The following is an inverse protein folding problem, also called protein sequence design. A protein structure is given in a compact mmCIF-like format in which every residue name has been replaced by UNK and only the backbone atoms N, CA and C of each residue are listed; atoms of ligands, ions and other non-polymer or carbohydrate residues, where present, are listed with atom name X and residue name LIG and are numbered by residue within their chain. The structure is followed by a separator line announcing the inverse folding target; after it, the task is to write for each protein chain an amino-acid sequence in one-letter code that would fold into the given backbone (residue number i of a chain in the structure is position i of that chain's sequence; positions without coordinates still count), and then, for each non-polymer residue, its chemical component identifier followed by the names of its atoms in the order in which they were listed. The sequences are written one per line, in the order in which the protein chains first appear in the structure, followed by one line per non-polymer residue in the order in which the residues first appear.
data_IF_990088317079
#
_entry.id   IF_990088317079
#
_cell.length_a   1.000
_cell.length_b   1.000
_cell.length_c   1.000
_cell.angle_alpha   90.00
_cell.angle_beta   90.00
_cell.angle_gamma   90.00
#
_symmetry.space_group_name_H-M   'P 1'
#
loop_
_entity.id
_entity.type
_entity.pdbx_description
1 polymer ?
#
# COMPACT_ATOMS: atom_id res chain seq x y z
N UNK A 1 -14.74 1.25 31.73
CA UNK A 1 -15.65 0.32 30.87
C UNK A 1 -15.47 -0.97 31.78
N UNK A 2 -16.51 -1.84 31.83
CA UNK A 2 -16.11 -3.15 32.36
C UNK A 2 -15.04 -3.86 31.77
N UNK A 3 -13.90 -4.68 31.99
CA UNK A 3 -13.18 -5.55 31.58
C UNK A 3 -14.06 -6.47 30.28
N UNK A 4 -14.68 -6.79 30.93
CA UNK A 4 -15.06 -8.04 29.93
C UNK A 4 -15.47 -7.38 28.80
N UNK A 5 -16.19 -6.00 28.63
CA UNK A 5 -16.69 -5.12 27.52
C UNK A 5 -15.75 -4.62 26.17
N UNK A 6 -14.22 -4.29 27.19
CA UNK A 6 -13.33 -3.91 26.18
C UNK A 6 -12.27 -5.46 25.68
N UNK A 7 -12.19 -6.72 26.45
CA UNK A 7 -11.80 -7.71 26.06
C UNK A 7 -12.53 -8.11 24.70
N UNK A 8 -13.93 -8.20 24.81
CA UNK A 8 -14.88 -8.33 23.81
C UNK A 8 -14.63 -7.25 21.80
N UNK A 9 -14.52 -6.34 22.39
CA UNK A 9 -14.13 -5.16 22.00
C UNK A 9 -13.08 -5.30 21.08
N UNK A 10 -12.00 -5.70 22.00
CA UNK A 10 -10.68 -5.62 20.99
C UNK A 10 -10.13 -7.47 20.38
N UNK A 11 -11.25 -7.99 20.62
CA UNK A 11 -11.58 -9.46 20.11
C UNK A 11 -11.85 -9.24 18.81
N UNK A 12 -13.16 -8.34 18.85
CA UNK A 12 -13.87 -8.34 17.42
C UNK A 12 -13.06 -7.61 16.22
N UNK A 13 -12.36 -6.41 17.01
CA UNK A 13 -11.24 -5.74 16.56
C UNK A 13 -10.35 -6.27 15.56
N UNK A 14 -9.64 -6.91 16.16
CA UNK A 14 -8.76 -7.81 15.66
C UNK A 14 -8.80 -8.81 14.48
N UNK A 15 -10.19 -9.56 14.94
CA UNK A 15 -10.38 -10.91 14.44
C UNK A 15 -10.80 -10.24 12.69
N UNK A 16 -11.88 -8.52 13.11
CA UNK A 16 -12.52 -8.00 12.01
C UNK A 16 -11.02 -7.62 10.66
N UNK A 17 -10.07 -7.02 11.28
CA UNK A 17 -8.75 -6.18 10.58
C UNK A 17 -8.31 -7.34 10.03
N UNK A 18 -7.93 -8.74 10.50
CA UNK A 18 -7.18 -9.63 10.18
C UNK A 18 -8.08 -10.15 8.73
N UNK A 19 -9.53 -10.25 8.99
CA UNK A 19 -10.26 -10.79 7.71
C UNK A 19 -10.45 -9.87 6.64
N UNK A 20 -10.41 -8.79 6.95
CA UNK A 20 -10.07 -7.11 6.18
C UNK A 20 -9.12 -7.38 5.36
N UNK A 21 -7.99 -7.56 5.71
CA UNK A 21 -6.58 -7.40 5.56
C UNK A 21 -6.40 -8.59 4.41
N UNK A 22 -6.76 -9.76 5.18
CA UNK A 22 -6.85 -11.37 4.30
C UNK A 22 -7.84 -11.13 2.71
N UNK A 23 -9.14 -10.69 2.80
CA UNK A 23 -10.07 -10.43 1.76
C UNK A 23 -9.06 -9.77 0.49
N UNK A 24 -8.23 -8.46 1.23
CA UNK A 24 -7.61 -7.32 0.18
C UNK A 24 -5.99 -7.99 -0.16
N UNK A 25 -5.69 -8.83 0.26
CA UNK A 25 -3.97 -9.15 0.15
C UNK A 25 -3.56 -9.31 -1.17
N UNK A 26 -4.80 -9.86 -1.91
CA UNK A 26 -4.24 -10.69 -3.52
C UNK A 26 -4.16 -9.25 -4.08
N UNK A 27 -5.34 -7.90 -3.80
CA UNK A 27 -5.42 -6.65 -4.41
C UNK A 27 -4.36 -5.51 -3.81
N UNK A 28 -3.66 -5.61 -2.52
CA UNK A 28 -2.40 -4.51 -2.21
C UNK A 28 -1.59 -4.60 -3.16
N UNK A 29 -0.61 -3.38 -3.43
CA UNK A 29 0.67 -3.27 -3.55
C UNK A 29 1.55 -3.60 -2.92
N UNK A 30 2.59 -3.15 -3.80
CA UNK A 30 4.16 -3.41 -2.62
C UNK A 30 3.93 -2.69 -1.45
N UNK A 31 3.88 -1.53 -1.45
CA UNK A 31 4.08 -0.71 -0.37
C UNK A 31 2.79 -1.03 0.92
N UNK A 32 1.70 -1.21 0.49
CA UNK A 32 0.69 -1.81 1.59
C UNK A 32 1.11 -2.88 2.01
N UNK A 33 1.25 -3.82 1.74
CA UNK A 33 2.26 -5.47 1.80
C UNK A 33 3.02 -5.55 2.72
N UNK A 34 4.07 -4.26 2.67
CA UNK A 34 5.17 -4.01 3.42
C UNK A 34 4.87 -3.42 4.58
N UNK A 35 4.01 -2.61 4.65
CA UNK A 35 3.11 -1.43 5.67
C UNK A 35 2.95 -2.60 6.46
N UNK A 36 1.70 -3.69 5.97
CA UNK A 36 1.06 -4.30 6.61
C UNK A 36 1.96 -5.43 7.84
N UNK A 37 3.53 -5.45 7.31
CA UNK A 37 4.20 -6.76 7.06
C UNK A 37 4.93 -5.80 8.84
N UNK A 38 5.48 -4.34 8.33
CA UNK A 38 6.30 -3.76 9.31
C UNK A 38 5.03 -2.85 10.69
N UNK A 39 3.64 -2.83 10.42
CA UNK A 39 2.42 -2.74 11.52
C UNK A 39 2.20 -4.03 12.39
N UNK A 40 2.83 -4.98 12.24
CA UNK A 40 1.83 -6.20 12.81
C UNK A 40 3.85 -7.02 13.56
N UNK A 41 4.64 -6.81 12.66
CA UNK A 41 5.93 -7.02 13.18
C UNK A 41 6.46 -5.81 14.29
N UNK A 42 5.83 -4.74 14.41
CA UNK A 42 5.96 -3.77 15.47
C UNK A 42 5.81 -4.15 16.74
N UNK A 43 4.62 -4.48 16.52
CA UNK A 43 3.82 -5.04 17.74
C UNK A 43 4.61 -6.42 18.34
N UNK A 44 5.59 -7.01 17.51
CA UNK A 44 5.92 -8.57 18.22
C UNK A 44 7.82 -7.98 18.97
N UNK A 45 7.53 -8.99 19.81
CA UNK A 45 9.12 -9.11 20.89
C UNK A 45 10.38 -9.14 19.38
N UNK A 46 11.56 -9.18 19.92
CA UNK A 46 12.15 -9.65 18.97
C UNK A 46 12.30 -10.95 18.79
N UNK A 47 12.19 -11.64 19.40
CA UNK A 47 12.00 -13.12 19.78
C UNK A 47 11.08 -14.01 19.05
N UNK A 48 9.60 -13.12 18.80
CA UNK A 48 8.94 -12.98 17.75
C UNK A 48 8.99 -12.57 16.17
N UNK A 49 9.21 -11.97 16.21
CA UNK A 49 10.13 -11.10 14.89
C UNK A 49 10.90 -12.05 14.02
N UNK A 50 11.49 -12.62 15.04
CA UNK A 50 12.73 -13.65 14.19
C UNK A 50 12.07 -14.84 14.04
N UNK A 51 10.71 -15.51 14.77
CA UNK A 51 10.28 -16.60 14.48
C UNK A 51 9.47 -16.31 13.06
N UNK A 52 8.80 -15.39 13.57
CA UNK A 52 7.70 -15.11 12.50
C UNK A 52 8.13 -14.36 11.08
N UNK A 53 9.29 -13.47 10.98
CA UNK A 53 9.53 -12.79 9.60
C UNK A 53 10.21 -13.96 9.20
N UNK A 54 11.11 -14.61 9.89
CA UNK A 54 11.94 -15.97 9.01
C UNK A 54 12.90 -14.94 8.07
N UNK A 55 12.83 -15.54 6.61
CA UNK A 55 13.69 -14.82 6.16
C UNK A 55 13.16 -13.73 5.30
N UNK A 56 11.95 -13.10 5.92
CA UNK A 56 11.38 -11.57 4.90
C UNK A 56 12.21 -11.02 4.77
N UNK A 57 12.10 -10.52 3.18
CA UNK A 57 12.64 -8.98 2.43
C UNK A 57 11.85 -8.45 2.38
N UNK A 58 12.38 -6.73 2.32
CA UNK A 58 10.95 -6.05 1.44
C UNK A 58 11.71 -5.65 0.02
N UNK A 59 12.64 -6.08 -0.06
CA UNK A 59 12.96 -6.32 -1.67
C UNK A 59 12.49 -7.49 -2.66
N UNK A 60 11.59 -8.69 -1.70
CA UNK A 60 11.04 -9.39 -2.60
C UNK A 60 10.10 -8.47 -3.29
N UNK A 61 9.64 -9.86 -4.87
CA UNK A 61 8.84 -8.91 -5.64
C UNK A 61 7.37 -9.22 -4.72
N UNK A 62 6.36 -8.73 -5.66
CA UNK A 62 4.94 -8.06 -4.86
C UNK A 62 4.41 -9.84 -4.94
N UNK A 63 4.72 -11.01 -5.89
CA UNK A 63 4.09 -12.03 -6.13
C UNK A 63 4.40 -13.16 -4.76
N UNK A 64 5.65 -12.83 -4.04
CA UNK A 64 6.58 -13.36 -2.84
C UNK A 64 6.19 -12.62 -1.48
N UNK A 65 6.01 -11.38 -1.73
CA UNK A 65 5.02 -10.97 -0.44
C UNK A 65 3.44 -11.12 -0.48
N UNK A 66 2.97 -11.05 -1.76
CA UNK A 66 1.54 -11.79 -1.80
C UNK A 66 1.44 -12.96 -1.19
N UNK A 67 2.03 -14.20 -1.29
CA UNK A 67 2.12 -15.68 -0.83
C UNK A 67 2.49 -15.79 0.99
N UNK A 68 3.59 -14.31 1.45
CA UNK A 68 3.69 -14.39 2.39
C UNK A 68 3.05 -14.24 3.70
N UNK A 69 2.67 -12.85 3.34
CA UNK A 69 1.83 -11.33 3.80
C UNK A 69 0.39 -12.35 4.52
N UNK A 70 -0.22 -13.46 3.95
CA UNK A 70 -1.26 -14.01 4.51
C UNK A 70 -1.07 -14.93 5.69
N UNK A 71 -0.22 -15.70 5.46
CA UNK A 71 0.14 -16.70 6.29
C UNK A 71 0.78 -16.08 7.98
N UNK A 72 1.35 -14.63 7.16
CA UNK A 72 1.97 -13.68 8.59
C UNK A 72 0.91 -13.12 9.42
N UNK A 73 -0.27 -12.73 8.50
CA UNK A 73 -1.09 -12.16 9.39
C UNK A 73 -2.11 -12.80 10.08
N UNK A 74 -2.16 -14.56 9.57
CA UNK A 74 -2.59 -15.41 10.45
C UNK A 74 -2.09 -15.88 11.31
N UNK A 75 -0.95 -15.76 11.51
CA UNK A 75 -0.09 -16.00 12.95
C UNK A 75 0.04 -15.00 13.90
N UNK A 76 0.08 -13.80 13.34
CA UNK A 76 0.16 -12.51 14.29
C UNK A 76 -0.92 -12.34 14.82
N UNK A 77 -2.19 -12.89 14.20
CA UNK A 77 -3.51 -12.27 14.40
C UNK A 77 -3.99 -13.59 15.91
N UNK A 78 -3.19 -14.85 15.68
CA UNK A 78 -3.12 -15.74 16.72
C UNK A 78 -2.56 -15.58 18.01
N UNK A 79 -1.12 -14.76 17.72
CA UNK A 79 -0.61 -14.53 18.90
C UNK A 79 -1.37 -13.19 19.52
N UNK A 80 -2.00 -12.08 18.80
CA UNK A 80 -2.54 -11.41 19.29
C UNK A 80 -3.86 -11.06 20.34
N UNK A 81 -4.51 -12.33 19.41
CA UNK A 81 -5.55 -13.02 20.28
C UNK A 81 -5.22 -13.83 21.48
N UNK A 82 -3.70 -14.72 22.07
CA UNK A 82 -3.25 -14.91 22.71
C UNK A 82 -3.28 -14.21 23.76
N UNK A 83 -2.30 -12.72 23.52
CA UNK A 83 -1.65 -11.59 24.42
C UNK A 83 -3.39 -11.37 24.99
N UNK A 84 -4.07 -11.17 24.24
CA UNK A 84 -5.58 -10.18 25.01
C UNK A 84 -6.12 -11.98 25.66
N UNK A 85 -6.25 -12.49 25.37
CA UNK A 85 -6.52 -13.56 26.41
C UNK A 85 -5.57 -13.72 28.19
N UNK A 86 -4.35 -13.32 27.96
CA UNK A 86 -3.49 -13.68 29.32
C UNK A 86 -3.73 -12.12 29.84
N UNK A 87 -4.88 -11.30 28.93
CA UNK A 87 -5.38 -9.62 29.93
C UNK A 87 -6.83 -9.70 30.23
N UNK A 88 -7.65 -10.65 29.94
CA UNK A 88 -8.79 -10.62 30.11
C UNK A 88 -9.57 -10.76 31.59
N UNK A 89 -8.02 -10.57 32.89
CA UNK A 89 -8.81 -10.72 34.28
C UNK A 89 -8.41 -8.94 34.28
N UNK A 90 -7.54 -8.09 33.56
CA UNK A 90 -7.19 -6.78 34.10
C UNK A 90 -7.97 -5.54 33.77
N UNK A 91 -8.24 -4.81 34.54
CA UNK A 91 -8.94 -3.35 34.14
C UNK A 91 -8.87 -2.47 32.94
N UNK A 92 -6.87 -2.64 32.14
CA UNK A 92 -6.99 -1.64 31.45
C UNK A 92 -6.76 -0.26 31.77
N UNK A 93 -6.06 0.17 33.37
CA UNK A 93 -5.76 1.06 33.59
C UNK A 93 -4.82 1.44 33.67
N UNK A 94 -3.36 0.52 33.81
CA UNK A 94 -2.17 0.43 33.42
C UNK A 94 -1.73 0.08 32.22
N UNK A 95 -0.64 0.15 32.06
CA UNK A 95 0.14 -0.39 30.90
C UNK A 95 0.49 -1.45 30.41
N UNK A 96 0.79 -2.15 31.93
CA UNK A 96 1.53 -3.59 31.78
C UNK A 96 0.01 -4.82 31.83
N UNK A 97 -1.35 -3.75 31.88
CA UNK A 97 -2.72 -4.65 31.71
C UNK A 97 -2.84 -4.70 30.39
N UNK A 98 -2.42 -3.60 29.19
CA UNK A 98 -2.17 -3.06 27.95
C UNK A 98 -1.90 -4.63 27.14
N UNK A 99 -2.58 -4.44 25.98
CA UNK A 99 -2.03 -5.81 25.11
C UNK A 99 -1.12 -4.54 24.20
N UNK A 100 -0.15 -5.40 23.24
CA UNK A 100 0.85 -4.53 21.97
C UNK A 100 0.27 -3.70 21.13
N UNK A 101 -1.65 -4.33 20.88
CA UNK A 101 -1.95 -3.78 19.94
C UNK A 101 -2.94 -2.68 20.26
N UNK A 102 -3.25 -2.81 21.86
CA UNK A 102 -4.06 -1.23 22.33
C UNK A 102 -3.08 -0.27 22.66
N UNK A 103 -1.66 -0.90 23.02
CA UNK A 103 -0.18 0.28 23.28
C UNK A 103 -0.39 0.70 21.51
N UNK A 104 -0.26 -0.08 20.83
CA UNK A 104 0.09 1.27 19.38
C UNK A 104 -1.07 1.72 19.10
N UNK A 105 -2.15 1.69 19.75
CA UNK A 105 -3.65 2.19 19.33
C UNK A 105 -3.52 3.71 19.95
N UNK A 106 -2.75 3.57 21.23
CA UNK A 106 -3.17 5.31 22.08
C UNK A 106 -1.81 6.11 21.52
N UNK A 107 -2.01 7.13 21.69
CA UNK A 107 -1.16 8.39 21.51
C UNK A 107 -0.05 8.30 22.44
N UNK A 108 0.48 9.11 22.31
CA UNK A 108 1.93 9.43 23.55
C UNK A 108 2.06 9.95 24.40
N UNK A 109 1.16 10.85 24.15
CA UNK A 109 0.65 11.82 25.10
C UNK A 109 0.04 10.87 26.77
N UNK A 110 -1.05 9.87 26.47
CA UNK A 110 -1.73 9.00 27.17
C UNK A 110 -0.63 8.24 27.36
N UNK A 111 0.22 7.39 26.52
CA UNK A 111 1.37 6.62 26.80
C UNK A 111 2.27 7.09 28.15
N UNK A 112 2.91 8.52 28.03
CA UNK A 112 3.69 8.49 28.76
C UNK A 112 3.25 9.77 29.87
N UNK A 113 1.69 9.93 29.98
CA UNK A 113 1.32 9.93 31.24
C UNK A 113 1.16 9.00 32.09
N UNK A 114 0.83 8.25 31.87
CA UNK A 114 0.28 6.39 32.44
C UNK A 114 2.36 6.15 32.87
N UNK A 115 3.45 5.85 32.22
CA UNK A 115 4.37 5.61 32.89
C UNK A 115 4.85 6.82 33.72
N UNK A 116 5.03 8.20 33.65
CA UNK A 116 4.62 9.18 34.52
C UNK A 116 4.64 8.23 36.00
N UNK A 117 3.18 7.51 35.90
CA UNK A 117 2.58 6.80 37.47
C UNK A 117 3.43 6.00 37.73
N UNK A 118 3.68 5.14 36.48
CA UNK A 118 3.81 3.53 36.73
C UNK A 118 5.20 3.58 35.73
N UNK A 119 6.18 3.30 36.10
CA UNK A 119 7.50 3.50 35.60
C UNK A 119 8.03 2.13 35.07
N UNK A 120 7.53 1.27 35.76
CA UNK A 120 7.85 0.03 35.37
C UNK A 120 6.83 -1.12 34.68
N UNK A 121 5.76 -0.23 34.19
CA UNK A 121 4.67 -0.81 33.52
C UNK A 121 4.79 -1.07 32.06
N UNK A 122 6.12 -0.95 31.36
CA UNK A 122 6.59 -1.50 30.03
C UNK A 122 7.25 -2.36 30.19
N UNK A 123 7.81 -3.73 29.32
CA UNK A 123 8.70 -4.41 28.90
C UNK A 123 9.48 -3.88 28.27
N UNK A 124 10.75 -4.56 28.64
CA UNK A 124 12.23 -3.34 27.60
C UNK A 124 12.06 -3.60 26.40
N UNK A 125 11.45 -4.30 25.69
CA UNK A 125 11.24 -4.31 24.50
C UNK A 125 10.25 -3.35 23.76
N UNK A 126 8.92 -2.90 24.46
CA UNK A 126 7.75 -2.16 24.75
C UNK A 126 8.29 -0.94 24.82
N UNK A 127 9.43 -0.58 25.82
CA UNK A 127 10.03 0.91 26.23
C UNK A 127 10.84 1.28 25.06
N UNK A 128 11.52 0.42 24.62
CA UNK A 128 12.61 0.76 23.22
C UNK A 128 11.66 1.52 22.10
N UNK A 129 10.64 0.65 22.13
CA UNK A 129 9.70 1.10 20.77
C UNK A 129 9.00 2.29 21.62
N UNK A 130 8.26 1.96 22.17
CA UNK A 130 7.48 4.27 22.89
C UNK A 130 8.57 5.04 22.65
N UNK A 131 10.24 5.04 23.03
CA UNK A 131 11.29 5.38 23.10
C UNK A 131 11.22 6.12 21.81
N UNK A 132 11.60 4.95 20.62
CA UNK A 132 12.05 5.64 19.04
C UNK A 132 10.38 6.27 18.69
N UNK A 133 9.17 5.88 19.41
CA UNK A 133 8.30 6.61 18.48
C UNK A 133 8.49 8.43 19.00
N UNK A 134 8.47 8.27 20.37
CA UNK A 134 8.84 9.54 21.31
C UNK A 134 9.82 10.54 20.53
N UNK A 135 11.28 9.74 19.97
CA UNK A 135 11.85 10.50 18.78
C UNK A 135 11.62 10.81 17.89
N UNK A 136 9.95 10.85 17.09
CA UNK A 136 10.03 10.80 15.57
C UNK A 136 8.83 11.82 16.28
N UNK A 137 8.32 12.14 17.66
CA UNK A 137 7.26 13.33 18.12
C UNK A 137 7.61 14.64 17.75
N UNK A 138 7.21 15.41 16.50
CA UNK A 138 8.21 16.76 16.64
C UNK A 138 7.56 18.06 16.73
N UNK A 139 6.14 17.72 17.51
CA UNK A 139 5.56 18.76 17.90
C UNK A 139 4.30 18.55 18.65
N UNK A 140 3.75 19.72 19.39
CA UNK A 140 2.69 19.28 20.45
C UNK A 140 1.40 18.20 19.52
N UNK A 141 1.12 18.74 18.38
CA UNK A 141 -0.22 17.75 17.73
C UNK A 141 0.00 16.22 17.92
N UNK A 142 1.29 16.00 17.22
CA UNK A 142 1.67 14.89 17.13
C UNK A 142 2.02 13.73 18.34
N UNK A 143 1.97 14.59 19.07
CA UNK A 143 1.84 13.99 20.82
C UNK A 143 0.71 13.71 21.59
N UNK A 144 -0.15 14.16 20.81
CA UNK A 144 -1.39 14.24 20.92
C UNK A 144 -2.30 13.44 20.12
N UNK A 145 -1.78 13.08 18.58
CA UNK A 145 -2.44 12.14 17.97
C UNK A 145 -1.85 10.63 17.86
N UNK A 146 -3.37 10.46 17.78
CA UNK A 146 -3.39 8.67 18.02
C UNK A 146 -2.44 7.65 16.56
N UNK A 147 -2.70 8.70 15.70
CA UNK A 147 -1.94 8.17 14.22
C UNK A 147 -0.71 8.10 14.20
N UNK A 148 -0.12 8.49 14.75
CA UNK A 148 1.35 9.00 15.11
C UNK A 148 2.00 7.59 15.40
N UNK A 149 1.66 6.51 16.29
CA UNK A 149 1.96 5.14 16.70
C UNK A 149 1.98 4.54 16.09
N UNK A 150 0.81 4.62 14.76
CA UNK A 150 0.90 3.83 13.60
C UNK A 150 1.96 3.88 12.42
N UNK A 151 1.97 5.23 12.12
CA UNK A 151 2.56 5.72 10.87
C UNK A 151 4.03 6.28 11.04
N UNK A 152 4.21 5.69 12.75
CA UNK A 152 5.58 5.98 12.37
C UNK A 152 6.83 4.99 11.64
N UNK A 153 5.79 3.38 11.52
CA UNK A 153 6.81 2.27 10.95
C UNK A 153 6.58 2.65 9.25
N UNK A 154 6.11 3.46 8.90
CA UNK A 154 6.79 4.40 7.83
C UNK A 154 7.89 4.41 7.18
N UNK A 155 8.33 5.02 7.74
CA UNK A 155 9.47 5.99 8.23
C UNK A 155 10.43 5.56 8.63
N UNK A 156 11.96 5.15 7.70
CA UNK A 156 12.88 4.91 7.57
C UNK A 156 13.76 5.38 9.12
N UNK A 157 13.65 6.74 9.22
CA UNK A 157 13.88 6.74 10.33
C UNK A 157 13.30 6.46 11.87
N UNK A 158 12.36 5.92 12.10
CA UNK A 158 12.01 5.00 12.77
C UNK A 158 12.47 3.78 13.47
N UNK A 159 13.07 3.28 12.24
CA UNK A 159 13.48 2.09 12.10
C UNK A 159 14.87 2.15 12.67
N UNK A 160 15.93 3.09 11.96
CA UNK A 160 16.90 3.02 12.35
C UNK A 160 16.99 3.78 14.16
N UNK A 161 16.20 4.33 14.61
CA UNK A 161 16.22 4.91 15.86
C UNK A 161 15.88 3.14 16.96
N UNK A 162 15.18 2.56 16.31
CA UNK A 162 14.72 1.46 16.64
C UNK A 162 15.73 0.15 16.95
N UNK A 163 16.20 -0.11 16.18
CA UNK A 163 17.44 -0.81 15.97
C UNK A 163 18.70 -0.31 16.31
N UNK A 164 18.83 0.59 16.75
CA UNK A 164 19.90 1.11 17.54
C UNK A 164 19.73 1.48 18.93
N UNK A 165 18.18 1.43 19.70
CA UNK A 165 17.94 1.20 20.63
C UNK A 165 17.81 -0.19 21.46
N UNK A 166 17.44 -1.36 20.28
CA UNK A 166 17.59 -2.65 20.39
C UNK A 166 19.10 -3.08 20.60
N UNK A 167 20.38 -2.71 19.45
CA UNK A 167 21.62 -2.88 20.24
C UNK A 167 21.80 -2.41 21.04
N UNK A 168 21.29 -1.86 22.23
CA UNK A 168 21.59 -1.20 23.25
C UNK A 168 21.58 -2.08 24.80
N UNK A 169 22.06 -2.05 25.88
CA UNK A 169 22.12 -2.48 26.55
C UNK A 169 20.34 -2.04 27.42
N UNK A 170 20.32 -2.51 28.58
CA UNK A 170 18.73 -2.41 29.10
C UNK A 170 19.18 -0.99 29.85
N UNK A 171 20.45 -0.39 30.61
CA UNK A 171 20.77 0.55 31.28
C UNK A 171 20.30 1.98 30.28
N UNK A 172 20.63 1.42 28.72
CA UNK A 172 20.39 3.19 27.85
C UNK A 172 18.69 3.58 27.69
N UNK A 173 18.15 1.89 27.80
CA UNK A 173 16.77 2.58 27.50
C UNK A 173 16.40 3.30 29.20
N UNK A 174 16.70 2.47 30.27
CA UNK A 174 16.58 2.94 31.43
C UNK A 174 16.97 4.72 31.79
N UNK A 175 18.16 4.64 31.31
CA UNK A 175 18.78 5.98 31.49
C UNK A 175 17.64 6.74 30.51
N UNK A 176 17.48 6.46 29.32
CA UNK A 176 16.33 7.57 28.50
C UNK A 176 15.00 7.41 29.36
N UNK A 177 14.00 6.75 29.57
CA UNK A 177 13.31 6.47 30.64
C UNK A 177 13.56 7.81 31.39
N UNK A 178 14.43 7.76 32.08
CA UNK A 178 14.62 8.80 33.37
C UNK A 178 14.50 10.44 32.74
N UNK A 179 15.18 10.79 31.70
CA UNK A 179 15.31 11.87 30.81
C UNK A 179 14.16 11.92 30.32
N UNK A 180 13.07 11.19 30.04
CA UNK A 180 11.71 11.45 29.78
C UNK A 180 10.99 11.80 30.88
N UNK A 181 11.15 10.74 32.08
CA UNK A 181 10.23 11.41 33.39
C UNK A 181 10.67 12.63 33.81
N UNK A 182 11.74 12.97 34.36
CA UNK A 182 12.17 14.29 34.90
C UNK A 182 11.45 15.67 34.01
N UNK A 183 11.05 14.91 32.59
CA UNK A 183 10.18 16.06 31.89
C UNK A 183 8.64 15.60 31.55
N UNK A 184 7.84 14.69 32.54
CA UNK A 184 6.74 14.52 32.42
C UNK A 184 5.46 15.24 32.73
N UNK A 185 6.46 16.41 33.85
CA UNK A 185 5.25 17.63 34.20
C UNK A 185 4.84 18.50 33.01
N UNK A 186 6.05 18.87 32.26
CA UNK A 186 6.32 19.38 31.18
C UNK A 186 5.33 19.33 30.26
N UNK A 187 5.54 18.36 29.82
CA UNK A 187 5.11 16.99 28.89
C UNK A 187 3.34 17.11 29.17
N UNK A 188 3.02 16.60 30.07
CA UNK A 188 1.25 16.08 30.76
C UNK A 188 0.51 17.51 30.67
N UNK A 189 1.07 18.45 31.58
CA UNK A 189 0.55 19.73 31.85
C UNK A 189 0.96 21.30 31.37
N UNK A 190 1.81 20.81 30.49
CA UNK A 190 2.93 22.10 29.77
C UNK A 190 1.76 23.09 28.39
N UNK A 191 1.82 24.40 28.40
CA UNK A 191 1.68 24.88 27.33
C UNK A 191 2.01 24.27 25.90
N UNK A 192 1.57 24.60 24.64
CA UNK A 192 2.32 23.60 23.62
C UNK A 192 3.79 23.68 23.58
N UNK A 193 4.04 25.25 23.50
CA UNK A 193 5.40 25.71 23.44
C UNK A 193 6.55 24.82 24.21
N UNK A 194 6.05 24.54 25.29
CA UNK A 194 6.54 24.01 26.63
C UNK A 194 7.33 22.42 26.41
N UNK A 195 6.03 21.79 25.91
CA UNK A 195 5.57 20.36 25.25
C UNK A 195 6.59 20.42 24.06
N UNK A 196 6.55 21.09 23.21
CA UNK A 196 7.66 20.99 22.09
C UNK A 196 9.14 21.08 22.48
N UNK A 197 9.44 22.45 23.49
CA UNK A 197 11.33 22.33 23.72
C UNK A 197 11.25 21.14 24.90
N UNK A 198 10.44 20.83 25.13
CA UNK A 198 10.74 19.79 26.20
C UNK A 198 10.71 17.66 24.90
N UNK A 199 9.98 17.63 24.25
CA UNK A 199 10.18 16.79 22.82
C UNK A 199 11.61 16.85 21.89
N UNK A 200 12.20 18.10 21.77
CA UNK A 200 12.80 18.54 21.31
C UNK A 200 14.53 18.31 21.99
N UNK A 201 14.57 18.14 23.48
CA UNK A 201 15.42 18.01 24.12
C UNK A 201 15.32 16.81 24.76
N UNK A 202 14.01 15.67 24.48
CA UNK A 202 14.51 14.52 24.75
C UNK A 202 14.85 13.86 23.33
N UNK A 203 14.27 14.40 22.17
CA UNK A 203 15.11 14.03 20.58
C UNK A 203 16.54 13.94 20.64
N UNK A 204 16.85 15.23 21.22
CA UNK A 204 18.45 15.48 21.01
C UNK A 204 19.16 14.61 22.29
N UNK A 205 18.57 14.61 23.31
CA UNK A 205 19.20 13.79 24.33
C UNK A 205 19.27 12.20 23.72
N UNK A 206 17.96 11.92 23.41
CA UNK A 206 18.34 10.51 22.82
C UNK A 206 19.37 10.10 21.39
N UNK A 207 19.11 10.96 20.52
CA UNK A 207 20.05 11.10 19.34
C UNK A 207 21.51 11.19 19.60
N UNK A 208 21.78 12.32 20.26
CA UNK A 208 23.52 11.85 21.06
C UNK A 208 24.03 10.73 21.52
N UNK A 209 22.81 10.07 23.02
CA UNK A 209 22.85 8.99 23.41
C UNK A 209 23.20 7.59 22.25
N UNK A 210 22.85 7.17 21.54
CA UNK A 210 22.47 6.78 20.55
C UNK A 210 23.31 6.80 19.37
N UNK A 211 23.93 7.92 18.98
CA UNK A 211 25.00 8.32 18.12
C UNK A 211 24.43 9.07 16.93
N UNK A 212 23.03 9.02 16.82
CA UNK A 212 22.19 9.03 15.49
C UNK A 212 22.14 10.51 15.50
N UNK A 213 22.41 10.97 14.18
CA UNK A 213 22.62 12.20 13.93
C UNK A 213 20.65 12.62 12.74
N UNK A 214 19.68 12.81 13.34
CA UNK A 214 18.32 13.01 12.06
C UNK A 214 18.08 14.17 12.14
N UNK A 215 18.07 15.11 11.17
CA UNK A 215 17.65 16.43 10.93
C UNK A 215 16.11 16.38 11.10
N UNK A 216 15.34 17.32 12.43
CA UNK A 216 13.60 17.30 12.77
C UNK A 216 13.00 17.45 11.33
N UNK A 217 13.12 17.93 10.06
CA UNK A 217 12.97 18.01 8.60
C UNK A 217 12.79 16.94 8.04
N UNK A 218 13.85 15.45 8.52
CA UNK A 218 14.05 14.49 7.53
C UNK A 218 13.61 13.11 8.44
N UNK A 219 12.41 13.31 9.68
CA UNK A 219 12.28 12.54 10.38
C UNK A 219 11.15 11.74 9.24
N UNK A 220 10.34 12.63 8.61
CA UNK A 220 9.19 12.10 8.28
C UNK A 220 9.35 11.71 6.63
N UNK A 221 10.92 12.08 5.99
CA UNK A 221 11.19 11.11 4.59
C UNK A 221 11.65 10.02 4.57
N UNK A 222 11.23 10.13 2.84
CA UNK A 222 11.41 8.28 2.37
C UNK A 222 10.33 7.34 3.23
N UNK A 223 9.18 7.98 3.42
CA UNK A 223 8.30 7.35 3.21
C UNK A 223 7.90 5.88 2.26
N UNK A 224 7.62 4.79 3.24
CA UNK A 224 7.96 3.67 2.44
C UNK A 224 8.60 2.87 2.00
N UNK A 225 10.39 3.72 1.81
CA UNK A 225 11.44 2.83 1.35
C UNK A 225 11.41 1.81 1.89
N UNK A 226 12.35 1.12 0.66
CA UNK A 226 12.60 -0.63 1.19
C UNK A 226 13.76 -0.80 1.82
N UNK A 227 13.81 -1.31 3.42
CA UNK A 227 14.71 -2.02 4.23
C UNK A 227 15.18 -2.84 4.29
N UNK A 228 16.56 -2.63 4.44
CA UNK A 228 17.23 -1.84 4.97
C UNK A 228 17.43 -1.31 3.50
N UNK A 229 17.84 0.30 3.41
CA UNK A 229 18.00 1.78 2.40
C UNK A 229 18.95 0.66 1.57
N UNK A 230 19.86 0.15 1.64
CA UNK A 230 21.02 -0.75 0.54
C UNK A 230 20.07 -1.76 0.46
N UNK A 231 20.67 -2.48 -0.76
CA UNK A 231 19.69 -3.28 -1.43
C UNK A 231 20.43 -4.25 -1.11
N UNK A 232 20.20 -5.51 -0.01
CA UNK A 232 21.35 -6.39 0.03
C UNK A 232 21.85 -7.28 -1.11
N UNK A 233 23.07 -7.30 -1.29
CA UNK A 233 23.50 -8.40 -2.53
C UNK A 233 23.23 -9.96 -2.89
N UNK A 234 22.52 -10.84 -1.99
CA UNK A 234 21.45 -11.49 -1.99
C UNK A 234 20.44 -11.77 -1.53
N UNK A 235 19.44 -11.69 -1.95
CA UNK A 235 18.30 -11.61 -1.67
C UNK A 235 17.66 -13.31 -1.42
N UNK A 236 17.45 -13.03 0.10
CA UNK A 236 16.64 -14.52 0.42
C UNK A 236 15.74 -14.91 -0.70
N UNK A 237 15.62 -16.24 -1.18
CA UNK A 237 14.84 -16.69 -1.75
C UNK A 237 14.07 -16.90 -0.91
N UNK A 238 12.54 -16.72 -1.37
CA UNK A 238 11.42 -17.08 0.19
C UNK A 238 11.32 -18.80 -0.38
N UNK A 239 11.21 -19.38 0.79
CA UNK A 239 11.01 -20.87 1.05
C UNK A 239 9.91 -20.84 0.08
N UNK A 240 9.88 -21.96 -0.91
CA UNK A 240 9.18 -22.37 -2.10
C UNK A 240 8.20 -22.70 -1.34
N UNK A 241 6.59 -22.20 -1.60
CA UNK A 241 5.45 -22.70 -0.86
C UNK A 241 4.72 -22.54 -2.57
N UNK A 242 4.44 -24.20 -2.27
CA UNK A 242 3.60 -24.79 -2.87
C UNK A 242 2.48 -23.24 -3.90
N UNK A 243 3.08 -23.03 -5.28
CA UNK A 243 2.50 -22.09 -6.17
C UNK A 243 0.74 -21.98 -6.28
N UNK A 244 0.17 -23.22 -5.58
CA UNK A 244 -0.91 -23.36 -5.04
C UNK A 244 -1.61 -22.47 -3.92
N UNK A 245 -0.78 -22.33 -2.73
CA UNK A 245 -1.73 -22.34 -1.45
C UNK A 245 -2.24 -20.62 -1.39
N UNK A 246 -1.91 -19.94 -2.17
CA UNK A 246 -2.21 -18.65 -1.92
C UNK A 246 -3.94 -18.81 -2.78
N UNK A 247 -3.82 -19.54 -3.74
CA UNK A 247 -5.28 -19.86 -4.67
C UNK A 247 -6.20 -20.64 -4.12
N UNK A 248 -5.23 -22.19 -3.55
CA UNK A 248 -6.21 -23.17 -2.88
C UNK A 248 -7.39 -22.65 -2.13
N UNK A 249 -7.38 -21.34 -1.51
CA UNK A 249 -8.46 -20.56 -0.77
C UNK A 249 -9.84 -20.09 -0.98
N UNK A 250 -9.56 -19.42 -2.68
CA UNK A 250 -10.55 -18.71 -3.09
C UNK A 250 -11.15 -19.61 -3.63
N UNK A 251 -12.17 -18.82 -3.41
CA UNK A 251 -13.64 -19.09 -3.97
C UNK A 251 -13.65 -18.97 -5.53
N UNK A 252 -15.17 -19.52 -6.00
CA UNK A 252 -15.14 -19.25 -7.40
C UNK A 252 -14.93 -18.20 -8.30
N UNK A 253 -15.39 -16.95 -7.81
CA UNK A 253 -15.60 -15.67 -7.45
C UNK A 253 -14.16 -15.18 -7.69
N UNK A 254 -13.99 -15.54 -6.73
CA UNK A 254 -12.51 -14.88 -6.72
C UNK A 254 -11.21 -15.19 -7.81
N UNK A 255 -11.14 -16.87 -8.14
CA UNK A 255 -10.42 -16.68 -9.18
C UNK A 255 -11.09 -16.62 -10.50
N UNK A 256 -12.03 -16.50 -10.41
CA UNK A 256 -12.77 -15.26 -11.60
C UNK A 256 -12.23 -13.83 -11.98
N UNK A 257 -12.11 -13.31 -10.51
CA UNK A 257 -11.79 -11.98 -10.87
C UNK A 257 -9.89 -11.98 -10.90
N UNK A 258 -9.52 -13.34 -10.43
CA UNK A 258 -7.94 -12.63 -10.63
C UNK A 258 -7.71 -13.15 -12.31
N UNK A 259 -8.37 -14.10 -13.06
CA UNK A 259 -8.32 -14.35 -14.02
C UNK A 259 -8.46 -13.06 -15.15
N UNK A 260 -9.56 -12.19 -14.85
CA UNK A 260 -10.35 -11.05 -15.20
C UNK A 260 -8.67 -10.11 -15.41
N UNK A 261 -8.52 -9.76 -13.89
CA UNK A 261 -6.94 -8.71 -13.87
C UNK A 261 -6.00 -9.46 -14.66
N UNK A 262 -5.82 -10.61 -14.83
CA UNK A 262 -4.38 -11.28 -15.33
C UNK A 262 -4.74 -11.01 -16.82
N UNK A 263 -5.87 -10.94 -17.22
CA UNK A 263 -6.19 -10.89 -18.73
C UNK A 263 -5.78 -9.35 -19.07
N UNK A 264 -6.56 -8.24 -17.97
CA UNK A 264 -6.16 -6.99 -17.91
C UNK A 264 -5.08 -6.59 -18.34
N UNK A 265 -3.50 -7.50 -17.92
CA UNK A 265 -2.53 -7.47 -18.15
C UNK A 265 -1.89 -7.79 -19.57
N UNK A 266 -2.67 -8.76 -19.88
CA UNK A 266 -1.67 -8.99 -21.48
C UNK A 266 -1.96 -8.35 -22.66
N UNK A 267 -0.66 -8.76 -23.32
CA UNK A 267 -0.85 -7.86 -24.66
C UNK A 267 -1.74 -9.14 -25.43
N UNK A 268 -2.16 -8.41 -26.94
CA UNK A 268 -3.05 -9.40 -27.83
C UNK A 268 -2.08 -10.51 -28.04
N UNK A 269 -0.71 -10.43 -28.14
CA UNK A 269 -0.10 -12.01 -28.53
C UNK A 269 -0.72 -12.71 -27.04
N UNK A 270 -0.27 -12.29 -26.10
CA UNK A 270 -0.39 -13.46 -25.03
C UNK A 270 -1.98 -13.74 -24.80
N UNK A 271 -2.54 -12.79 -25.35
CA UNK A 271 -4.00 -13.24 -25.07
C UNK A 271 -4.27 -14.14 -25.63
N UNK A 272 -4.19 -14.26 -27.31
CA UNK A 272 -4.07 -15.09 -28.31
C UNK A 272 -3.37 -16.35 -27.61
N UNK A 273 -2.15 -16.33 -26.86
CA UNK A 273 -1.52 -17.88 -26.96
C UNK A 273 -2.32 -18.28 -25.68
N UNK A 274 -2.77 -17.52 -24.42
CA UNK A 274 -2.87 -17.72 -23.18
C UNK A 274 -4.77 -18.04 -23.24
N UNK A 275 -5.12 -17.07 -23.32
CA UNK A 275 -6.76 -17.18 -23.56
C UNK A 275 -8.04 -17.55 -24.59
N UNK A 276 -7.30 -17.38 -25.42
CA UNK A 276 -7.85 -18.12 -26.91
C UNK A 276 -8.15 -19.53 -26.84
N UNK A 277 -7.15 -20.38 -26.25
CA UNK A 277 -7.27 -21.85 -26.26
C UNK A 277 -8.81 -21.97 -25.26
N UNK A 278 -8.84 -21.62 -24.25
CA UNK A 278 -9.57 -21.41 -23.03
C UNK A 278 -11.26 -20.97 -23.85
N UNK A 279 -10.85 -20.27 -24.56
CA UNK A 279 -12.80 -19.65 -25.07
C UNK A 279 -12.45 -20.82 -26.52
N UNK A 280 -12.23 -21.85 -26.63
CA UNK A 280 -12.51 -22.65 -27.76
C UNK A 280 -12.84 -23.91 -26.87
N UNK A 281 -12.31 -23.93 -26.00
CA UNK A 281 -13.11 -25.09 -24.82
C UNK A 281 -14.44 -24.44 -24.06
N UNK A 282 -14.20 -23.13 -23.64
CA UNK A 282 -15.47 -22.94 -22.91
C UNK A 282 -16.46 -22.65 -23.29
N UNK A 283 -17.20 -21.45 -23.46
CA UNK A 283 -18.07 -20.15 -23.73
C UNK A 283 -17.97 -19.33 -22.95
N UNK A 284 -17.44 -19.39 -22.12
CA UNK A 284 -17.62 -18.01 -20.96
C UNK A 284 -16.53 -18.51 -19.90
N UNK A 285 -15.91 -17.42 -19.62
CA UNK A 285 -15.13 -17.29 -18.51
C UNK A 285 -16.06 -18.27 -17.23
N UNK A 286 -16.76 -17.48 -16.94
CA UNK A 286 -17.77 -18.44 -16.24
C UNK A 286 -18.26 -19.84 -16.24
N UNK A 287 -17.94 -20.56 -17.10
CA UNK A 287 -17.88 -21.62 -17.83
C UNK A 287 -16.63 -23.04 -16.94
N UNK A 288 -15.44 -21.66 -16.82
CA UNK A 288 -14.32 -22.66 -16.91
C UNK A 288 -14.10 -23.50 -15.72
N UNK A 289 -14.22 -24.10 -15.42
CA UNK A 289 -13.93 -25.14 -13.73
C UNK A 289 -12.87 -24.76 -13.01
N UNK A 290 -13.04 -24.55 -11.24
CA UNK A 290 -12.43 -23.95 -10.88
C UNK A 290 -11.05 -24.48 -10.57
N UNK A 291 -10.79 -25.44 -10.58
CA UNK A 291 -9.69 -26.44 -10.57
C UNK A 291 -8.81 -26.06 -12.32
N UNK A 292 -9.33 -25.73 -13.08
CA UNK A 292 -8.50 -25.02 -14.48
C UNK A 292 -7.81 -23.84 -14.00
N UNK A 293 -9.05 -23.29 -13.62
CA UNK A 293 -8.35 -21.33 -13.35
C UNK A 293 -7.24 -21.86 -11.99
N UNK A 294 -7.43 -22.41 -11.12
CA UNK A 294 -6.19 -22.96 -10.21
C UNK A 294 -4.91 -23.27 -10.66
N UNK A 295 -4.91 -24.23 -11.40
CA UNK A 295 -3.74 -24.48 -11.86
C UNK A 295 -3.01 -23.49 -13.23
N UNK A 296 -3.88 -22.40 -13.88
CA UNK A 296 -3.48 -21.92 -15.11
C UNK A 296 -3.89 -20.54 -14.09
N UNK A 297 -3.97 -19.93 -13.62
CA UNK A 297 -3.92 -18.76 -12.30
C UNK A 297 -2.04 -18.58 -12.63
N UNK A 298 -1.51 -19.49 -11.64
CA UNK A 298 -0.06 -19.22 -11.61
C UNK A 298 0.83 -19.16 -12.58
N UNK A 299 0.49 -19.83 -13.70
CA UNK A 299 1.47 -19.58 -14.92
C UNK A 299 0.89 -18.46 -15.34
N UNK A 300 0.10 -17.52 -15.15
CA UNK A 300 -0.41 -16.61 -16.41
C UNK A 300 0.52 -15.54 -15.01
N UNK A 301 0.05 -15.04 -13.80
CA UNK A 301 0.76 -14.17 -12.97
C UNK A 301 2.67 -14.52 -13.15
N UNK A 302 3.24 -15.57 -13.02
CA UNK A 302 4.43 -15.71 -13.32
C UNK A 302 4.58 -15.10 -14.48
N UNK A 303 3.67 -15.02 -15.69
CA UNK A 303 3.79 -14.57 -17.21
C UNK A 303 4.03 -12.97 -16.76
N UNK A 304 2.65 -12.60 -16.20
CA UNK A 304 2.39 -11.40 -16.49
C UNK A 304 4.02 -10.35 -15.52
N UNK A 305 4.02 -11.22 -14.11
CA UNK A 305 5.48 -10.79 -13.49
C UNK A 305 5.28 -9.44 -12.86
N UNK A 306 5.68 -8.75 -12.76
CA UNK A 306 5.78 -7.73 -11.77
C UNK A 306 4.88 -6.26 -12.54
N UNK A 307 3.98 -6.73 -13.51
CA UNK A 307 2.72 -5.71 -14.26
C UNK A 307 1.50 -5.56 -13.20
N UNK A 308 1.29 -4.53 -13.00
CA UNK A 308 0.49 -4.22 -12.52
C UNK A 308 -1.55 -3.51 -13.20
N UNK A 309 -2.29 -3.62 -12.11
CA UNK A 309 -3.80 -2.89 -12.99
C UNK A 309 -3.77 -1.56 -13.35
N UNK A 310 -3.28 -1.04 -11.74
CA UNK A 310 -2.55 0.60 -12.40
C UNK A 310 -1.69 1.27 -12.82
N UNK A 311 -0.48 0.54 -13.49
CA UNK A 311 0.65 0.50 -14.31
C UNK A 311 -0.07 1.53 -15.42
N UNK A 312 -1.24 1.87 -15.98
CA UNK A 312 -1.63 2.62 -16.81
C UNK A 312 -1.44 3.89 -16.24
N UNK A 313 -1.69 4.37 -15.46
CA UNK A 313 -1.51 5.42 -14.08
C UNK A 313 -0.10 5.95 -13.69
N UNK A 314 0.29 4.59 -12.90
CA UNK A 314 1.57 5.36 -12.18
C UNK A 314 3.12 5.36 -13.41
N UNK A 315 2.78 5.12 -14.75
CA UNK A 315 3.67 5.65 -15.42
C UNK A 315 4.06 6.73 -15.94
N UNK A 316 2.72 7.81 -15.13
CA UNK A 316 2.92 9.11 -15.39
C UNK A 316 3.72 9.66 -13.96
N UNK A 317 3.75 8.58 -13.29
CA UNK A 317 4.35 9.37 -11.19
C UNK A 317 5.94 8.74 -10.97
N UNK A 318 5.86 7.37 -11.58
CA UNK A 318 6.90 6.14 -10.69
C UNK A 318 7.68 5.57 -12.08
N UNK A 319 7.41 5.96 -13.53
CA UNK A 319 8.04 5.35 -14.20
C UNK A 319 7.94 3.71 -14.81
N UNK A 320 6.94 3.55 -14.23
CA UNK A 320 5.84 2.41 -14.37
C UNK A 320 5.73 2.53 -16.07
N UNK A 321 5.21 1.54 -16.81
CA UNK A 321 5.58 0.69 -18.15
C UNK A 321 4.17 -0.06 -18.49
N UNK A 322 3.60 0.04 -19.37
CA UNK A 322 2.57 -0.97 -19.60
C UNK A 322 3.38 -1.65 -20.77
N UNK A 323 3.90 -1.59 -21.35
CA UNK A 323 4.43 -2.57 -22.87
C UNK A 323 6.18 -2.49 -22.46
N UNK A 324 6.81 -1.26 -22.18
CA UNK A 324 8.52 -1.53 -22.26
C UNK A 324 8.76 -1.97 -20.67
N UNK A 325 9.80 -1.66 -20.28
CA UNK A 325 10.59 -1.93 -19.36
C UNK A 325 10.46 -0.74 -18.20
N UNK A 326 10.10 -0.88 -16.98
CA UNK A 326 10.21 0.41 -16.40
C UNK A 326 11.11 0.63 -15.74
N UNK A 327 11.35 2.07 -15.43
CA UNK A 327 12.38 3.12 -15.23
C UNK A 327 12.39 3.25 -13.69
N UNK A 328 13.99 2.92 -13.05
CA UNK A 328 13.29 2.71 -11.33
C UNK A 328 12.85 4.20 -10.99
N UNK A 329 12.10 4.11 -10.38
CA UNK A 329 11.54 5.22 -9.59
C UNK A 329 12.60 6.78 -9.22
N UNK A 330 13.77 6.31 -8.75
CA UNK A 330 14.50 7.50 -8.15
C UNK A 330 15.38 8.32 -9.29
N UNK A 331 14.96 7.24 -10.70
CA UNK A 331 16.00 7.74 -11.69
C UNK A 331 14.65 8.55 -12.19
N UNK A 332 13.54 8.18 -12.65
CA UNK A 332 12.55 8.85 -13.43
C UNK A 332 11.84 10.20 -12.40
N UNK A 333 12.43 10.24 -11.08
CA UNK A 333 12.06 11.82 -10.63
C UNK A 333 13.06 12.76 -11.01
N UNK A 334 14.12 11.80 -11.82
CA UNK A 334 15.30 12.78 -11.26
C UNK A 334 15.45 13.53 -13.42
N UNK A 335 14.54 12.56 -14.26
CA UNK A 335 14.68 12.67 -16.03
C UNK A 335 13.43 14.00 -15.91
N UNK A 336 13.62 14.88 -16.31
CA UNK A 336 13.25 16.52 -17.16
C UNK A 336 12.25 16.01 -17.59
N UNK A 337 11.26 16.73 -17.81
CA UNK A 337 9.67 16.24 -18.44
C UNK A 337 9.96 16.20 -19.81
N UNK A 338 10.94 16.57 -20.63
CA UNK A 338 11.08 16.38 -22.29
C UNK A 338 11.33 14.64 -22.56
N UNK A 339 12.28 14.31 -21.71
CA UNK A 339 12.74 12.81 -21.68
C UNK A 339 11.63 11.97 -21.15
N UNK A 340 11.36 11.97 -20.06
CA UNK A 340 9.76 11.53 -19.56
C UNK A 340 8.67 11.04 -20.41
N UNK A 341 8.38 12.28 -21.13
CA UNK A 341 7.51 12.42 -22.13
C UNK A 341 8.17 11.32 -23.09
N UNK A 342 9.56 11.64 -23.94
CA UNK A 342 9.90 10.79 -24.90
C UNK A 342 9.70 9.30 -24.32
N UNK A 343 9.99 8.77 -23.29
CA UNK A 343 9.90 7.61 -22.86
C UNK A 343 8.43 6.71 -22.56
N UNK A 344 7.51 7.72 -22.59
CA UNK A 344 5.83 7.65 -22.21
C UNK A 344 5.73 7.36 -24.23
N UNK A 345 6.03 8.30 -25.07
CA UNK A 345 5.67 8.26 -26.29
C UNK A 345 6.26 6.89 -26.78
N UNK A 346 7.00 6.34 -26.61
CA UNK A 346 7.89 5.01 -26.95
C UNK A 346 7.18 3.73 -26.23
N UNK A 347 6.82 4.07 -25.18
CA UNK A 347 5.64 2.73 -24.43
C UNK A 347 4.40 2.26 -24.77
N UNK A 348 4.11 4.25 -25.37
CA UNK A 348 2.61 3.84 -26.13
C UNK A 348 2.75 3.69 -27.39
N UNK A 349 4.31 3.26 -28.54
CA UNK A 349 4.36 2.77 -29.96
C UNK A 349 4.57 1.13 -29.49
N UNK A 350 4.97 1.03 -28.19
CA UNK A 350 4.90 -0.51 -28.12
C UNK A 350 3.79 -1.21 -27.55
N UNK A 351 2.84 -0.61 -27.22
CA UNK A 351 1.55 -0.97 -26.95
C UNK A 351 1.00 -1.68 -27.72
N UNK A 352 0.16 -3.18 -27.51
CA UNK A 352 -1.25 -3.17 -29.15
C UNK A 352 -2.06 -2.04 -28.73
N UNK A 353 -3.41 -2.00 -29.46
CA UNK A 353 -4.35 -1.75 -29.40
C UNK A 353 -5.41 -1.68 -28.58
N UNK A 354 -5.07 -3.10 -27.78
CA UNK A 354 -6.41 -3.68 -27.06
C UNK A 354 -5.39 -3.07 -25.46
N UNK A 355 -3.91 -3.07 -25.09
CA UNK A 355 -3.65 -2.55 -24.51
C UNK A 355 -3.44 -0.62 -24.61
N UNK A 356 -3.83 -0.68 -25.50
CA UNK A 356 -3.94 1.47 -25.44
C UNK A 356 -5.49 1.71 -25.41
N UNK A 357 -6.37 0.72 -25.64
CA UNK A 357 -7.58 0.90 -25.05
C UNK A 357 -7.95 0.92 -24.10
N UNK A 358 -7.96 -0.12 -23.13
CA UNK A 358 -7.61 -0.47 -21.52
C UNK A 358 -7.37 0.68 -21.11
N UNK A 359 -6.12 1.20 -21.12
CA UNK A 359 -5.42 2.20 -21.10
C UNK A 359 -6.29 3.44 -20.68
N UNK A 360 -6.42 3.97 -21.74
CA UNK A 360 -7.78 5.17 -22.25
C UNK A 360 -8.87 4.76 -21.62
N UNK A 361 -10.00 3.69 -21.49
CA UNK A 361 -10.87 3.47 -20.46
C UNK A 361 -10.76 3.58 -19.18
N UNK A 362 -9.66 3.08 -18.91
CA UNK A 362 -9.14 3.01 -17.33
C UNK A 362 -8.95 4.70 -16.72
N UNK A 363 -8.73 5.00 -17.63
CA UNK A 363 -8.64 7.05 -17.29
C UNK A 363 -9.20 7.24 -17.39
N UNK A 364 -10.34 7.12 -18.21
CA UNK A 364 -11.85 8.05 -18.61
C UNK A 364 -13.05 7.52 -17.30
N UNK A 365 -13.13 5.81 -16.84
CA UNK A 365 -13.84 5.41 -15.39
C UNK A 365 -13.07 6.45 -14.42
N UNK A 366 -12.05 6.71 -14.14
CA UNK A 366 -11.32 6.97 -13.17
C UNK A 366 -11.86 8.62 -12.86
N UNK A 367 -13.36 8.65 -12.12
CA UNK A 367 -13.64 9.87 -11.88
C UNK A 367 -13.21 11.01 -11.31
N UNK A 368 -12.59 10.18 -10.02
CA UNK A 368 -11.43 11.19 -9.18
C UNK A 368 -10.07 11.08 -9.22
N UNK A 369 -8.99 11.71 -8.74
CA UNK A 369 -7.63 11.21 -9.18
C UNK A 369 -7.12 10.06 -8.27
N UNK A 370 -7.58 10.18 -7.38
CA UNK A 370 -7.40 8.72 -6.39
C UNK A 370 -7.91 7.35 -7.26
N UNK A 371 -8.82 7.37 -7.94
CA UNK A 371 -9.47 6.67 -8.36
C UNK A 371 -8.20 6.05 -9.90
N UNK A 372 -7.68 6.84 -10.01
CA UNK A 372 -6.39 6.25 -11.05
C UNK A 372 -5.38 5.04 -10.11
N UNK A 373 -5.10 5.06 -8.84
CA UNK A 373 -4.36 4.83 -8.69
C UNK A 373 -5.18 3.40 -7.36
N UNK A 374 -6.68 3.80 -7.42
CA UNK A 374 -7.32 2.54 -6.73
C UNK A 374 -7.60 0.75 -7.42
N UNK A 375 -6.25 0.23 -7.02
CA UNK A 375 -6.35 -1.44 -7.90
C UNK A 375 -7.55 -1.82 -7.53
N UNK A 376 -7.96 -1.79 -6.06
CA UNK A 376 -9.55 -2.37 -6.12
C UNK A 376 -11.13 -1.56 -7.44
N UNK A 377 -11.11 -0.48 -7.20
CA UNK A 377 -11.45 -0.04 -8.26
C UNK A 377 -11.76 -0.43 -9.46
N UNK A 378 -10.10 -0.75 -10.05
CA UNK A 378 -10.10 -0.72 -11.29
C UNK A 378 -10.16 -2.71 -11.66
N UNK A 379 -10.15 -3.33 -10.60
CA UNK A 379 -10.57 -4.68 -10.67
C UNK A 379 -12.38 -4.89 -10.88
N UNK A 380 -12.79 -4.45 -9.78
CA UNK A 380 -14.68 -3.85 -9.96
C UNK A 380 -14.78 -3.73 -11.57
N UNK A 381 -14.67 -2.76 -12.07
CA UNK A 381 -14.24 -2.16 -13.13
C UNK A 381 -14.04 -3.04 -14.50
N UNK A 382 -13.25 -4.39 -14.14
CA UNK A 382 -13.26 -5.33 -15.14
C UNK A 382 -15.05 -5.98 -15.62
N UNK A 383 -15.53 -6.12 -14.17
CA UNK A 383 -16.58 -6.85 -14.72
C UNK A 383 -17.78 -5.85 -15.27
N UNK A 384 -17.55 -4.65 -15.22
CA UNK A 384 -18.14 -3.43 -15.91
C UNK A 384 -18.56 -3.65 -17.81
N UNK A 385 -20.03 -3.54 -17.85
CA UNK A 385 -20.63 -3.94 -19.13
C UNK A 385 -20.00 -2.67 -20.14
N UNK A 386 -20.27 -1.37 -19.52
CA UNK A 386 -20.09 -0.24 -19.32
C UNK A 386 -18.50 0.19 -20.09
N UNK A 387 -17.55 -0.51 -19.01
CA UNK A 387 -16.25 -0.53 -19.30
C UNK A 387 -15.82 -1.49 -20.63
N UNK A 388 -16.26 -3.19 -20.73
CA UNK A 388 -15.91 -3.91 -21.79
C UNK A 388 -16.56 -3.31 -23.66
N UNK A 389 -17.98 -2.92 -23.08
CA UNK A 389 -18.43 -1.83 -23.94
C UNK A 389 -17.76 -0.94 -25.12
N UNK A 390 -17.05 -0.18 -23.86
CA UNK A 390 -16.05 1.09 -24.17
C UNK A 390 -14.80 0.49 -24.71
N UNK A 391 -14.21 -0.44 -24.28
CA UNK A 391 -12.96 -1.12 -24.52
C UNK A 391 -13.13 -1.64 -26.03
N UNK A 392 -14.15 -2.42 -26.19
CA UNK A 392 -14.97 -3.24 -27.38
C UNK A 392 -14.91 -1.88 -28.78
N UNK A 393 -15.51 -0.76 -28.31
CA UNK A 393 -15.84 0.58 -29.36
C UNK A 393 -14.44 0.99 -29.65
N UNK A 394 -13.61 1.07 -28.41
CA UNK A 394 -11.92 1.33 -29.01
C UNK A 394 -10.98 0.52 -30.18
N UNK A 395 -11.54 -1.06 -29.89
CA UNK A 395 -11.01 -1.99 -30.44
C UNK A 395 -11.13 -2.07 -31.63
N UNK A 396 -12.93 -2.44 -32.04
CA UNK A 396 -13.89 -2.80 -32.87
C UNK A 396 -14.22 -1.70 -33.67
N UNK A 397 -14.58 -0.22 -33.31
CA UNK A 397 -15.50 0.68 -33.68
C UNK A 397 -14.82 1.88 -34.98
N UNK A 398 -15.68 1.74 -36.35
CA UNK A 398 -15.23 3.43 -37.12
C UNK A 398 -15.98 4.33 -35.83
N UNK A 399 -14.69 5.12 -35.64
CA UNK A 399 -14.89 6.11 -34.54
C UNK A 399 -16.05 7.19 -35.83
N UNK A 400 -16.91 7.67 -35.89
CA UNK A 400 -17.50 8.93 -36.47
C UNK A 400 -17.40 8.78 -37.86
N UNK A 401 -18.07 10.38 -38.14
CA UNK A 401 -19.04 9.45 -39.61
C UNK A 401 -17.80 10.55 -41.25
N UNK A 402 -16.26 9.97 -40.51
CA UNK A 402 -15.59 10.48 -41.46
C UNK A 402 -14.45 9.18 -42.09
N UNK A 403 -14.72 8.82 -42.82
CA UNK A 403 -14.45 7.19 -43.68
C UNK A 403 -12.99 7.66 -44.61
N UNK A 404 -11.97 7.78 -43.89
CA UNK A 404 -10.44 7.96 -44.39
C UNK A 404 -9.33 7.49 -42.95
N UNK A 405 -9.70 6.89 -42.11
CA UNK A 405 -8.74 7.14 -40.90
C UNK A 405 -8.98 5.58 -40.37
N UNK A 406 -7.96 4.25 -40.51
CA UNK A 406 -8.04 3.34 -40.18
C UNK A 406 -7.80 3.10 -38.14
N UNK A 407 -9.05 2.66 -37.69
CA UNK A 407 -8.97 2.90 -36.06
C UNK A 407 -8.23 3.07 -35.18
N UNK A 408 -6.72 2.18 -35.69
CA UNK A 408 -5.69 1.94 -34.85
C UNK A 408 -4.95 3.44 -34.57
N UNK A 409 -5.12 4.03 -35.84
CA UNK A 409 -4.17 5.62 -35.81
C UNK A 409 -5.09 6.25 -35.11
N UNK A 410 -6.08 6.73 -34.94
CA UNK A 410 -7.15 7.47 -34.17
C UNK A 410 -6.27 7.30 -32.57
N UNK A 411 -6.50 6.29 -31.91
CA UNK A 411 -6.39 5.45 -30.37
C UNK A 411 -4.76 5.91 -30.35
N UNK A 412 -4.02 5.50 -31.29
CA UNK A 412 -2.65 5.63 -30.66
C UNK A 412 -2.33 7.33 -30.86
N UNK A 413 -3.01 8.34 -31.61
CA UNK A 413 -2.94 9.84 -31.85
C UNK A 413 -4.03 10.34 -30.28
N UNK A 414 -5.21 9.47 -29.80
CA UNK A 414 -5.75 10.38 -28.60
C UNK A 414 -4.49 9.95 -27.58
N UNK A 415 -4.15 8.27 -27.61
CA UNK A 415 -3.00 7.90 -26.63
C UNK A 415 -2.25 8.77 -26.16
N UNK A 416 -1.56 9.47 -27.42
CA UNK A 416 -0.31 10.37 -27.20
C UNK A 416 -0.95 11.71 -26.73
N UNK A 417 -2.25 12.36 -27.28
CA UNK A 417 -2.83 13.26 -26.57
C UNK A 417 -2.83 13.25 -24.88
N UNK A 418 -3.72 12.38 -24.50
CA UNK A 418 -4.01 11.85 -23.52
C UNK A 418 -2.62 11.66 -22.00
N UNK A 419 -1.93 11.30 -22.99
CA UNK A 419 -0.09 11.07 -22.54
C UNK A 419 0.41 12.38 -21.23
N UNK A 420 0.40 13.07 -23.16
CA UNK A 420 1.08 14.46 -22.36
C UNK A 420 0.26 15.15 -21.50
N UNK A 421 -1.24 15.12 -21.35
CA UNK A 421 -1.72 16.18 -20.18
C UNK A 421 -1.97 15.26 -19.08
N UNK A 422 -1.67 13.77 -18.95
CA UNK A 422 -1.48 12.61 -17.86
C UNK A 422 -0.06 13.13 -17.78
N UNK A 423 1.35 13.72 -17.90
CA UNK A 423 2.08 14.15 -17.74
C UNK A 423 2.40 15.41 -17.00
N UNK A 424 1.52 16.12 -17.80
CA UNK A 424 0.94 17.53 -17.58
C UNK A 424 0.63 17.75 -15.98
N UNK A 425 -0.57 16.82 -16.15
CA UNK A 425 -1.27 16.43 -14.62
C UNK A 425 -0.49 16.18 -13.79
N UNK A 426 0.47 15.40 -13.67
CA UNK A 426 1.43 15.16 -12.54
C UNK A 426 2.84 15.71 -11.73
N UNK A 427 3.05 17.00 -12.78
CA UNK A 427 3.66 17.96 -12.56
C UNK A 427 2.67 19.46 -11.90
N UNK A 428 1.24 19.11 -11.63
CA UNK A 428 0.56 19.81 -11.05
C UNK A 428 0.58 19.90 -9.40
N UNK A 429 0.37 21.10 -8.80
CA UNK A 429 -0.12 20.94 -7.19
C UNK A 429 -1.44 19.54 -6.91
N UNK A 430 -1.55 18.94 -5.92
CA UNK A 430 -2.62 18.08 -5.53
C UNK A 430 -3.94 18.68 -5.72
N UNK A 431 -4.43 19.83 -5.22
CA UNK A 431 -5.36 20.37 -5.71
C UNK A 431 -5.67 20.95 -6.99
N UNK A 432 -5.34 21.06 -7.88
CA UNK A 432 -5.39 21.34 -9.05
C UNK A 432 -5.71 20.23 -9.97
N UNK A 433 -5.28 18.79 -9.70
CA UNK A 433 -4.88 17.62 -9.89
C UNK A 433 -6.32 16.88 -10.68
N UNK A 434 -7.63 17.43 -9.97
CA UNK A 434 -9.04 16.69 -9.89
C UNK A 434 -9.12 17.48 -11.00
N UNK A 435 -9.35 18.64 -11.43
CA UNK A 435 -9.84 19.59 -12.75
C UNK A 435 -8.95 19.46 -14.02
N UNK A 436 -7.78 19.08 -13.40
CA UNK A 436 -6.98 18.80 -15.15
C UNK A 436 -7.31 17.19 -15.36
N UNK A 437 -7.68 16.37 -14.14
CA UNK A 437 -8.38 15.06 -14.58
C UNK A 437 -9.67 15.38 -15.65
N UNK A 438 -10.37 16.13 -15.15
CA UNK A 438 -11.66 16.23 -15.44
C UNK A 438 -11.62 16.34 -16.95
N UNK A 439 -10.56 17.51 -17.74
CA UNK A 439 -10.33 17.91 -18.75
C UNK A 439 -9.61 16.48 -19.84
N UNK A 440 -8.68 15.79 -18.93
CA UNK A 440 -8.50 15.09 -19.85
C UNK A 440 -9.93 13.39 -20.31
N UNK A 441 -10.15 13.56 -19.41
CA UNK A 441 -11.63 12.67 -19.30
C UNK A 441 -12.70 13.29 -20.43
N UNK A 442 -12.78 14.61 -20.43
CA UNK A 442 -13.43 15.89 -21.62
C UNK A 442 -12.91 15.15 -22.92
N UNK A 443 -11.38 15.21 -23.00
CA UNK A 443 -10.93 14.49 -24.45
C UNK A 443 -11.23 13.94 -24.84
N UNK A 444 -11.03 12.71 -23.91
CA UNK A 444 -11.40 11.09 -24.17
C UNK A 444 -12.65 11.33 -24.33
N UNK A 445 -13.64 11.74 -23.71
CA UNK A 445 -15.01 11.46 -24.14
C UNK A 445 -15.27 12.31 -25.74
N UNK A 446 -15.05 13.23 -25.83
CA UNK A 446 -15.19 14.32 -27.09
C UNK A 446 -14.58 13.29 -28.49
N UNK A 447 -13.23 12.88 -28.42
CA UNK A 447 -12.67 11.78 -29.16
C UNK A 447 -13.08 10.30 -29.61
N UNK A 448 -14.18 10.25 -28.51
CA UNK A 448 -14.95 8.99 -29.07
C UNK A 448 -16.51 9.10 -28.69
N UNK A 449 -16.95 10.48 -29.08
CA UNK A 449 -18.31 10.42 -28.96
C UNK A 449 -18.95 10.12 -28.35
N UNK A 450 -18.81 9.83 -27.04
CA UNK A 450 -19.83 9.20 -25.37
C UNK A 450 -20.30 10.63 -25.36
N UNK A 451 -21.82 10.09 -25.24
CA UNK A 451 -22.85 10.92 -24.50
C UNK A 451 -22.33 11.30 -22.54
N UNK A 452 -22.88 12.32 -22.32
CA UNK A 452 -22.58 13.54 -21.14
C UNK A 452 -22.75 12.53 -20.04
N UNK A 453 -23.27 11.50 -20.16
CA UNK A 453 -24.01 10.66 -18.88
C UNK A 453 -22.73 9.77 -18.53
N UNK A 454 -21.28 9.41 -19.29
CA UNK A 454 -20.61 8.58 -19.17
C UNK A 454 -19.33 9.99 -18.69
N UNK A 455 -19.50 11.24 -18.90
CA UNK A 455 -18.33 11.93 -18.32
C UNK A 455 -18.79 11.96 -16.65
N UNK A 456 -19.72 12.23 -16.08
CA UNK A 456 -19.94 12.14 -14.50
C UNK A 456 -20.86 11.55 -14.34
N UNK A 457 -20.30 10.74 -12.95
CA UNK A 457 -20.84 10.35 -11.89
C UNK A 457 -21.32 11.68 -11.01
N UNK A 458 -21.97 12.19 -10.72
CA UNK A 458 -22.30 13.16 -9.83
C UNK A 458 -22.58 11.96 -8.58
N UNK A 459 -21.82 12.59 -7.45
CA UNK A 459 -21.39 11.97 -5.79
C UNK A 459 -21.96 10.34 -6.02
N UNK A 460 -21.68 10.10 -4.49
CA UNK A 460 -21.39 8.98 -4.22
C UNK A 460 -22.74 8.40 -3.77
N UNK A 461 -23.34 7.61 -4.39
CA UNK A 461 -25.20 7.12 -4.00
C UNK A 461 -25.08 5.89 -4.49
N UNK A 462 -24.97 4.98 -3.43
CA UNK A 462 -25.71 3.32 -3.56
C UNK A 462 -24.84 2.34 -4.20
N UNK A 463 -23.68 1.82 -3.47
CA UNK A 463 -23.91 0.23 -3.35
C UNK A 463 -24.89 -0.03 -3.65
N UNK A 464 -25.40 -0.97 -4.16
CA UNK A 464 -26.71 -2.36 -3.88
C UNK A 464 -26.17 -3.17 -3.90
#
# INVERSE_FOLDING_TARGET
MEPLTRIKSQRRFIQQRAKELLDRVNRMDDEELRWTVRMFADCLSPEQRMAHLGAYSEYWTVDQLRRFVPTFIQEYTDLALEDLKAKEGAQGTRLADLTDEELQSMSLAEKWYLLAKDPGGLRPDQLRRELARLFMCKSYDLFHDTGLSEAAVEFPAYHRVREALEARPDAVAEFLLRVVLERAERLSDGPPDDVEAALAEIREVTGRTLGILIPVDQLFAGQMVKLPLERPDEIPEAAPQEPGASMAGMSVEELGTAFLALTDLMSLREWEEYVLPLQRQYRSIAEIPPDDLRALLPRLSARMGDRRITDFAERYRSGRMVAERKVDPAIWEMLPTPERLAILERDNRTMDIAQAARHLAKIFFSYHYDMLFDAGFHVDLLRSPRYQGLVNRLISGPLGDSGREPAGRRVEDLAQAVTRMMLDLEALPSEARPVRLQEVRAVIATALGLPDDLTYPASKEGRA
#
